data_IF_200204016808
#
_entry.id   IF_200204016808
#
_cell.length_a   1.000
_cell.length_b   1.000
_cell.length_c   1.000
_cell.angle_alpha   90.00
_cell.angle_beta   90.00
_cell.angle_gamma   90.00
#
_symmetry.space_group_name_H-M   'P 1'
#
loop_
_entity.id
_entity.type
_entity.pdbx_description
1 polymer ?
#
# COMPACT_ATOMS: atom_id res chain seq x y z
N UNK A 1 2.52 -6.32 29.56
CA UNK A 1 2.28 -5.59 28.28
C UNK A 1 3.94 -5.30 27.53
N UNK A 2 3.60 -5.25 25.88
CA UNK A 2 5.17 -4.42 25.60
C UNK A 2 4.76 -3.47 25.61
N UNK A 3 5.81 -2.76 25.86
CA UNK A 3 6.19 -1.05 26.02
C UNK A 3 5.94 -0.98 24.04
N UNK A 4 6.22 -1.31 23.46
CA UNK A 4 6.05 -1.11 21.80
C UNK A 4 4.80 -0.91 21.17
N UNK A 5 3.28 -2.17 21.53
CA UNK A 5 2.01 -1.43 21.69
C UNK A 5 1.39 -0.40 22.07
N UNK A 6 2.00 0.16 23.00
CA UNK A 6 1.67 1.66 23.19
C UNK A 6 2.51 2.70 22.62
N UNK A 7 3.28 2.71 22.18
CA UNK A 7 4.04 3.21 21.10
C UNK A 7 3.07 3.88 19.85
N UNK A 8 2.71 1.84 19.41
CA UNK A 8 1.85 1.48 17.99
C UNK A 8 0.58 2.30 18.38
N UNK A 9 0.12 1.79 19.49
CA UNK A 9 -1.24 2.14 20.01
C UNK A 9 -1.23 3.98 19.24
N UNK A 10 -0.19 4.97 20.24
CA UNK A 10 -0.42 6.25 19.65
C UNK A 10 -0.12 6.80 18.69
N UNK A 11 0.61 5.79 17.34
CA UNK A 11 0.37 6.07 16.44
C UNK A 11 -0.66 6.17 15.57
N UNK A 12 -1.63 4.89 15.88
CA UNK A 12 -3.02 5.12 15.52
C UNK A 12 -3.54 5.74 16.05
N UNK A 13 -3.79 6.28 17.13
CA UNK A 13 -4.57 7.64 17.88
C UNK A 13 -4.43 8.76 16.89
N UNK A 14 -2.72 8.91 16.63
CA UNK A 14 -2.52 10.33 15.99
C UNK A 14 -3.51 9.87 14.08
N UNK A 15 -2.90 8.82 13.83
CA UNK A 15 -3.52 8.60 12.33
C UNK A 15 -4.86 8.81 12.28
N UNK A 16 -6.08 8.32 13.77
CA UNK A 16 -7.19 9.08 13.75
C UNK A 16 -7.64 9.83 14.37
N UNK A 17 -6.19 11.11 14.12
CA UNK A 17 -6.68 12.61 14.37
C UNK A 17 -7.31 13.16 15.78
N UNK A 18 -6.28 11.77 17.02
CA UNK A 18 -6.90 12.00 17.94
C UNK A 18 -5.50 12.48 18.99
N UNK A 19 -4.77 13.26 19.78
CA UNK A 19 -4.05 13.80 20.60
C UNK A 19 -3.22 11.97 21.24
N UNK A 20 -1.89 12.15 20.48
CA UNK A 20 -1.40 10.66 21.23
C UNK A 20 -0.36 10.80 22.87
N UNK A 21 -0.36 12.26 23.11
CA UNK A 21 -0.16 12.60 24.18
C UNK A 21 -0.03 11.46 25.44
N UNK A 22 -1.26 10.81 25.61
CA UNK A 22 -1.21 10.07 26.99
C UNK A 22 -0.53 8.89 26.64
N UNK A 23 -0.09 8.49 25.14
CA UNK A 23 0.51 7.10 25.05
C UNK A 23 2.52 7.67 25.54
N UNK A 24 2.40 8.88 24.88
CA UNK A 24 3.90 9.66 25.20
C UNK A 24 4.22 9.51 26.57
N UNK A 25 3.37 10.31 27.51
CA UNK A 25 3.67 9.75 28.68
C UNK A 25 3.42 8.90 29.43
N UNK A 26 3.00 7.41 28.73
CA UNK A 26 2.98 6.20 29.75
C UNK A 26 4.10 5.86 29.32
N UNK A 27 4.88 5.85 28.34
CA UNK A 27 6.18 5.66 27.96
C UNK A 27 7.42 6.23 28.87
N UNK A 28 6.87 7.53 28.82
CA UNK A 28 8.23 7.63 29.76
C UNK A 28 7.88 7.58 31.09
N UNK A 29 6.74 7.07 31.38
CA UNK A 29 6.45 6.66 32.86
C UNK A 29 7.12 5.30 32.77
N UNK A 30 7.32 4.73 31.96
CA UNK A 30 7.79 3.20 31.84
C UNK A 30 9.40 3.15 31.76
N UNK A 31 9.91 4.39 31.70
CA UNK A 31 11.77 4.56 31.83
C UNK A 31 11.60 4.38 33.32
N UNK A 32 13.52 3.99 33.67
CA UNK A 32 13.78 4.16 35.01
C UNK A 32 14.73 5.52 35.27
N UNK A 33 15.01 5.88 35.99
CA UNK A 33 15.59 6.82 36.51
C UNK A 33 16.61 7.10 35.55
N UNK A 34 17.41 6.18 34.02
CA UNK A 34 18.10 6.57 33.42
C UNK A 34 17.63 6.66 32.06
N UNK A 35 15.98 6.50 32.16
CA UNK A 35 15.64 7.01 30.60
C UNK A 35 15.26 5.59 29.93
N UNK A 36 15.63 4.93 29.93
CA UNK A 36 15.93 3.57 29.11
C UNK A 36 14.69 3.28 29.52
N UNK A 37 14.00 2.76 28.17
CA UNK A 37 12.77 2.14 28.12
C UNK A 37 13.20 0.55 27.93
N UNK A 38 12.57 0.17 28.59
CA UNK A 38 12.11 -1.83 28.40
C UNK A 38 11.58 -2.07 27.20
N UNK A 39 11.83 -4.03 27.07
CA UNK A 39 11.04 -3.92 25.87
C UNK A 39 9.28 -4.28 26.56
N UNK A 40 9.35 -4.70 27.67
CA UNK A 40 8.28 -5.11 28.36
C UNK A 40 8.01 -4.39 29.78
N UNK A 41 6.52 -3.91 30.20
CA UNK A 41 6.43 -4.06 31.38
C UNK A 41 4.82 -4.38 31.76
N UNK A 42 5.56 -4.75 33.33
CA UNK A 42 4.38 -5.79 34.30
C UNK A 42 3.05 -4.98 34.11
N UNK A 43 1.50 -5.51 33.59
CA UNK A 43 0.63 -5.34 33.58
C UNK A 43 -0.45 -6.04 33.96
N UNK A 44 0.20 -6.87 35.64
CA UNK A 44 -0.49 -7.74 36.06
C UNK A 44 -0.90 -7.02 37.49
N UNK A 45 -1.38 -7.80 38.49
CA UNK A 45 -1.14 -7.44 39.91
C UNK A 45 0.10 -7.48 40.37
N UNK A 46 0.94 -6.80 41.40
CA UNK A 46 1.80 -6.77 42.09
C UNK A 46 1.90 -7.89 42.79
N UNK A 47 3.35 -8.23 42.67
CA UNK A 47 3.67 -9.75 43.04
C UNK A 47 5.15 -9.71 43.61
N UNK A 48 5.15 -9.74 45.21
CA UNK A 48 6.38 -9.61 45.64
C UNK A 48 7.42 -10.56 45.52
N UNK A 49 7.32 -11.86 45.56
CA UNK A 49 7.83 -13.23 44.88
C UNK A 49 8.91 -12.71 43.92
N UNK A 50 8.05 -11.93 42.73
CA UNK A 50 8.52 -11.89 41.75
C UNK A 50 9.19 -10.35 41.47
N UNK A 51 9.25 -9.61 42.34
CA UNK A 51 9.23 -7.99 42.56
C UNK A 51 9.14 -7.25 41.51
N UNK A 52 7.51 -7.93 41.12
CA UNK A 52 6.85 -7.33 39.58
C UNK A 52 5.55 -6.26 40.65
N UNK A 53 5.92 -4.93 40.11
CA UNK A 53 5.25 -3.59 40.06
C UNK A 53 4.43 -3.42 38.92
N UNK A 54 3.45 -2.89 38.77
CA UNK A 54 2.87 -2.27 37.40
C UNK A 54 3.55 -1.75 36.47
N UNK A 55 3.10 -1.36 35.39
CA UNK A 55 4.32 -0.32 34.72
C UNK A 55 5.92 -0.53 35.08
N UNK A 56 6.69 -1.45 36.00
CA UNK A 56 7.81 -1.15 35.91
C UNK A 56 8.42 -2.66 35.38
N UNK A 57 9.12 -2.45 34.32
CA UNK A 57 10.07 -3.21 33.69
C UNK A 57 10.54 -4.64 34.00
N UNK A 58 9.88 -5.98 33.24
CA UNK A 58 10.19 -7.34 33.62
C UNK A 58 10.96 -7.89 33.83
N UNK A 59 12.19 -7.55 33.58
CA UNK A 59 13.23 -7.99 33.71
C UNK A 59 13.90 -8.59 32.02
N UNK A 60 13.22 -8.74 31.04
CA UNK A 60 13.39 -8.41 29.59
C UNK A 60 14.34 -7.40 29.10
N UNK A 61 14.58 -7.35 27.93
CA UNK A 61 16.00 -6.14 27.33
C UNK A 61 15.74 -5.06 27.88
N UNK A 62 16.15 -4.21 28.51
CA UNK A 62 16.52 -2.96 29.01
C UNK A 62 18.36 -1.89 28.65
N UNK A 63 18.45 -1.25 27.70
CA UNK A 63 17.41 -0.47 26.88
C UNK A 63 17.08 -1.03 25.77
N UNK A 64 15.74 -1.34 25.25
CA UNK A 64 15.33 -1.94 23.67
C UNK A 64 15.60 -1.00 22.95
N UNK A 65 16.56 -1.42 22.06
CA UNK A 65 16.97 0.10 20.96
C UNK A 65 15.18 0.84 20.40
N UNK A 66 14.66 -0.52 19.80
CA UNK A 66 12.88 -0.30 19.08
C UNK A 66 12.43 0.08 19.86
N UNK A 67 12.19 -0.23 21.18
CA UNK A 67 11.55 0.66 21.89
C UNK A 67 11.37 2.17 21.95
N UNK A 68 12.98 2.67 22.15
CA UNK A 68 13.37 4.22 21.94
C UNK A 68 12.96 4.95 20.32
N UNK A 69 13.03 4.11 19.48
CA UNK A 69 12.79 3.99 18.26
C UNK A 69 11.29 4.69 18.24
N UNK A 70 10.64 4.08 19.07
CA UNK A 70 9.01 3.65 19.11
C UNK A 70 8.73 5.25 19.24
N UNK A 71 9.18 5.47 20.50
CA UNK A 71 8.86 6.62 21.74
C UNK A 71 9.47 7.62 20.50
N UNK A 72 10.29 7.77 19.86
CA UNK A 72 11.19 9.21 19.56
C UNK A 72 10.45 9.68 17.79
N UNK A 73 9.63 8.33 17.27
CA UNK A 73 9.17 8.39 15.88
C UNK A 73 7.58 8.88 17.05
N UNK A 74 7.27 8.51 17.84
CA UNK A 74 5.91 9.02 17.98
C UNK A 74 6.00 10.47 18.49
N UNK A 75 7.00 11.08 19.24
CA UNK A 75 7.11 12.26 19.44
C UNK A 75 7.54 13.04 18.08
N UNK A 76 8.21 12.99 18.14
CA UNK A 76 8.09 13.10 16.11
C UNK A 76 6.92 13.74 15.67
N UNK A 77 6.32 12.50 15.05
CA UNK A 77 4.87 12.44 14.70
C UNK A 77 3.86 13.45 15.27
N UNK A 78 4.00 13.14 16.47
CA UNK A 78 3.16 14.20 17.31
C UNK A 78 3.26 15.53 16.96
N UNK A 79 4.68 16.13 16.93
CA UNK A 79 5.27 17.98 16.80
C UNK A 79 4.49 17.60 14.93
N UNK A 80 4.63 16.85 14.70
CA UNK A 80 4.48 17.00 12.87
C UNK A 80 3.06 17.10 12.57
N UNK A 81 1.79 16.53 13.39
CA UNK A 81 1.02 16.11 13.44
C UNK A 81 0.46 15.07 12.15
N UNK A 82 1.48 14.61 11.69
CA UNK A 82 1.49 13.90 10.72
C UNK A 82 1.94 12.42 11.23
N UNK A 83 2.26 10.80 10.98
CA UNK A 83 3.29 9.67 11.46
C UNK A 83 4.35 10.52 10.57
N UNK A 84 5.36 10.57 11.20
CA UNK A 84 6.61 10.74 10.64
C UNK A 84 7.39 9.93 9.43
N UNK A 85 6.95 8.56 9.83
CA UNK A 85 7.29 7.67 8.37
C UNK A 85 6.19 7.63 7.20
N UNK A 86 4.92 8.86 7.13
CA UNK A 86 4.44 8.56 6.15
C UNK A 86 4.88 8.87 4.91
N UNK A 87 5.26 8.01 4.10
CA UNK A 87 5.72 8.32 2.77
C UNK A 87 4.38 9.25 1.75
N UNK A 88 5.14 10.45 1.67
CA UNK A 88 3.79 11.11 0.54
C UNK A 88 3.55 10.70 -0.44
N UNK A 89 4.16 10.45 -1.26
CA UNK A 89 3.77 9.85 -2.81
C UNK A 89 3.10 8.28 -2.52
N UNK A 90 3.17 7.93 -1.82
CA UNK A 90 2.27 6.53 -1.23
C UNK A 90 0.89 7.40 -0.93
N UNK A 91 0.75 8.07 0.12
CA UNK A 91 -0.37 8.76 0.89
C UNK A 91 -1.05 9.37 -0.50
N UNK A 92 -0.48 9.93 -1.08
CA UNK A 92 -1.51 10.88 -2.39
C UNK A 92 -2.03 9.76 -3.25
N UNK A 93 -0.99 9.05 -3.47
CA UNK A 93 -1.31 7.54 -4.60
C UNK A 93 -2.81 6.94 -4.10
N UNK A 94 -2.49 6.44 -3.07
CA UNK A 94 -3.60 5.45 -2.05
C UNK A 94 -4.91 6.46 -1.37
N UNK A 95 -4.44 7.14 -0.78
CA UNK A 95 -5.48 8.24 0.45
C UNK A 95 -6.37 8.88 -0.63
N UNK A 96 -5.40 10.16 -1.03
CA UNK A 96 -5.93 11.49 -1.75
C UNK A 96 -6.46 10.96 -3.87
N UNK A 97 -5.90 10.45 -3.94
CA UNK A 97 -5.66 10.21 -5.29
C UNK A 97 -6.24 8.65 -5.99
N UNK A 98 -7.08 8.37 -4.61
CA UNK A 98 -7.20 6.90 -4.72
C UNK A 98 -9.02 6.78 -5.81
N UNK A 99 -9.76 7.54 -6.27
CA UNK A 99 -10.60 7.64 -6.62
C UNK A 99 -10.19 7.80 -8.51
N UNK A 100 -8.71 7.95 -8.85
CA UNK A 100 -8.48 8.50 -9.92
C UNK A 100 -8.18 7.22 -10.92
N UNK A 101 -7.79 6.06 -10.21
CA UNK A 101 -7.28 4.50 -10.23
C UNK A 101 -6.15 4.80 -11.41
N UNK A 102 -5.68 3.46 -11.82
CA UNK A 102 -4.63 3.46 -12.47
C UNK A 102 -5.62 3.49 -14.31
N UNK A 103 -4.60 4.65 -15.15
CA UNK A 103 -5.57 4.41 -16.55
C UNK A 103 -5.40 2.83 -16.70
N UNK A 104 -4.35 2.45 -16.49
CA UNK A 104 -4.03 0.93 -16.76
C UNK A 104 -4.41 -0.26 -16.57
N UNK A 105 -4.91 -0.81 -17.21
CA UNK A 105 -4.70 -2.58 -16.78
C UNK A 105 -3.41 -3.53 -16.80
N UNK A 106 -2.62 -4.37 -15.83
CA UNK A 106 -1.37 -4.29 -16.27
C UNK A 106 -1.72 -6.43 -16.68
N UNK A 107 -1.19 -6.18 -17.69
CA UNK A 107 -0.67 -8.10 -18.31
C UNK A 107 0.64 -8.10 -18.22
N UNK A 108 0.99 -9.20 -17.62
CA UNK A 108 1.98 -10.11 -17.33
C UNK A 108 2.32 -11.42 -17.80
N UNK A 109 2.95 -11.74 -18.55
CA UNK A 109 3.34 -13.61 -18.52
C UNK A 109 2.46 -14.14 -17.47
N UNK A 110 3.05 -14.04 -16.01
CA UNK A 110 2.54 -14.64 -15.32
C UNK A 110 1.17 -14.06 -14.51
N UNK A 111 0.96 -12.91 -14.97
CA UNK A 111 -0.35 -12.27 -14.48
C UNK A 111 -1.47 -11.91 -15.53
N UNK A 112 -2.24 -12.98 -16.37
CA UNK A 112 -2.84 -13.07 -17.42
C UNK A 112 -4.03 -12.94 -17.02
N UNK A 113 -4.61 -11.58 -17.06
CA UNK A 113 -6.08 -11.06 -16.57
C UNK A 113 -7.01 -11.15 -17.82
N UNK A 114 -8.09 -11.70 -17.95
CA UNK A 114 -8.87 -11.90 -19.07
C UNK A 114 -9.78 -10.87 -19.23
N UNK A 115 -9.65 -9.91 -18.55
CA UNK A 115 -10.62 -8.67 -18.33
C UNK A 115 -9.74 -7.51 -18.33
N UNK A 116 -10.52 -6.22 -18.59
CA UNK A 116 -10.01 -5.18 -18.98
C UNK A 116 -11.07 -4.45 -18.74
N UNK A 117 -11.25 -3.32 -17.91
CA UNK A 117 -12.67 -2.51 -17.71
C UNK A 117 -12.43 -1.78 -18.87
N UNK A 118 -13.55 -1.08 -19.66
CA UNK A 118 -14.15 -0.03 -20.37
C UNK A 118 -13.40 1.36 -20.13
N UNK A 119 -12.89 1.99 -20.90
CA UNK A 119 -11.95 3.12 -20.77
C UNK A 119 -10.62 3.15 -20.00
N UNK A 120 -10.37 1.94 -19.48
CA UNK A 120 -8.73 1.43 -19.49
C UNK A 120 -7.88 1.31 -20.94
N UNK A 121 -6.82 1.15 -20.58
CA UNK A 121 -5.92 0.86 -21.85
C UNK A 121 -5.06 0.00 -21.01
N UNK A 122 -5.18 -1.26 -21.84
CA UNK A 122 -4.15 -2.57 -21.47
C UNK A 122 -2.86 -2.33 -21.96
N UNK A 123 -2.05 -2.55 -20.65
CA UNK A 123 -0.73 -2.60 -20.41
C UNK A 123 -0.07 -3.83 -20.31
N UNK A 124 1.14 -4.60 -21.46
CA UNK A 124 1.21 -5.39 -21.96
C UNK A 124 2.76 -5.52 -21.11
N UNK A 125 3.61 -5.77 -19.83
CA UNK A 125 4.28 -5.58 -20.19
C UNK A 125 5.34 -7.01 -20.07
N UNK A 126 6.74 -6.54 -20.45
CA UNK A 126 7.74 -7.94 -20.72
C UNK A 126 8.97 -7.37 -20.08
N UNK A 127 9.49 -8.79 -19.70
CA UNK A 127 11.25 -8.75 -19.65
C UNK A 127 12.28 -8.42 -20.44
N UNK A 128 11.61 -8.46 -21.86
CA UNK A 128 12.44 -8.27 -23.12
C UNK A 128 11.89 -7.27 -24.07
N UNK A 129 12.26 -6.50 -25.03
CA UNK A 129 11.80 -6.09 -26.49
C UNK A 129 10.90 -7.46 -27.21
N UNK A 130 9.77 -6.72 -27.25
CA UNK A 130 8.63 -7.18 -27.92
C UNK A 130 8.01 -6.49 -28.72
N UNK A 131 7.16 -7.57 -30.17
CA UNK A 131 6.55 -6.83 -31.18
C UNK A 131 4.97 -7.86 -30.24
N UNK A 132 3.94 -6.74 -30.38
CA UNK A 132 2.94 -7.38 -30.01
C UNK A 132 1.47 -7.00 -30.90
N UNK A 133 1.11 -7.96 -31.85
CA UNK A 133 -0.04 -7.69 -32.64
C UNK A 133 -1.83 -8.20 -32.25
N UNK A 134 -2.36 -7.03 -32.58
CA UNK A 134 -3.67 -7.20 -31.67
C UNK A 134 -4.49 -7.11 -32.71
N UNK A 135 -6.31 -7.76 -32.41
CA UNK A 135 -6.97 -7.77 -32.98
C UNK A 135 -8.00 -7.65 -32.15
N UNK A 136 -9.14 -6.99 -32.46
CA UNK A 136 -10.52 -6.93 -32.26
C UNK A 136 -11.75 -8.10 -32.25
N UNK A 137 -12.61 -8.29 -32.20
CA UNK A 137 -13.63 -9.94 -33.16
C UNK A 137 -13.75 -9.55 -34.70
N UNK A 138 -13.79 -8.13 -35.02
CA UNK A 138 -14.23 -7.35 -36.01
C UNK A 138 -13.18 -6.67 -36.86
N UNK A 139 -11.92 -6.90 -36.08
CA UNK A 139 -11.05 -5.45 -37.02
C UNK A 139 -9.56 -5.69 -36.83
N UNK A 140 -8.61 -6.19 -37.60
CA UNK A 140 -7.39 -6.42 -37.07
C UNK A 140 -6.60 -4.70 -37.34
N UNK A 141 -5.91 -4.40 -36.05
CA UNK A 141 -5.79 -3.17 -36.22
C UNK A 141 -3.89 -3.09 -36.23
N UNK A 142 -3.35 -4.55 -36.16
CA UNK A 142 -1.91 -4.60 -36.73
C UNK A 142 -0.86 -4.45 -35.30
N UNK A 143 0.25 -3.93 -35.75
CA UNK A 143 1.22 -4.66 -34.65
C UNK A 143 2.07 -3.42 -34.09
N UNK A 144 1.67 -3.39 -32.79
CA UNK A 144 2.91 -2.51 -32.03
C UNK A 144 4.38 -3.05 -31.49
N UNK A 145 5.39 -1.96 -31.39
CA UNK A 145 6.63 -2.31 -30.86
C UNK A 145 6.50 -1.88 -29.22
N UNK A 146 7.34 -2.18 -28.46
CA UNK A 146 7.69 -1.97 -27.50
C UNK A 146 7.98 -0.66 -26.62
N UNK A 147 7.75 -0.27 -25.76
CA UNK A 147 8.53 0.41 -25.11
C UNK A 147 9.35 0.18 -23.56
N UNK A 148 10.31 0.94 -23.76
CA UNK A 148 11.11 0.70 -22.54
C UNK A 148 11.22 2.45 -21.72
N UNK A 149 10.74 2.13 -20.43
CA UNK A 149 10.87 3.32 -19.70
C UNK A 149 12.25 3.17 -18.82
N UNK A 150 12.43 4.07 -17.90
CA UNK A 150 13.64 4.49 -17.13
C UNK A 150 14.07 3.21 -16.02
N UNK A 151 12.99 2.65 -15.67
CA UNK A 151 13.12 1.38 -14.88
C UNK A 151 14.04 0.06 -15.95
N UNK A 152 14.25 0.38 -17.06
CA UNK A 152 14.61 -0.89 -18.14
C UNK A 152 13.30 -2.05 -17.82
N UNK A 153 11.94 -1.65 -18.05
CA UNK A 153 10.70 -2.26 -17.88
C UNK A 153 10.18 -2.45 -19.60
N UNK A 154 10.11 -3.00 -20.20
CA UNK A 154 10.05 -3.03 -21.31
C UNK A 154 7.59 -3.34 -21.54
N UNK A 155 7.34 -2.63 -22.07
CA UNK A 155 5.71 -2.68 -22.06
C UNK A 155 5.71 -2.63 -23.56
N UNK A 156 3.72 -2.35 -23.86
CA UNK A 156 3.70 -2.56 -25.06
C UNK A 156 2.04 -1.76 -24.18
N UNK A 157 1.55 -0.98 -24.54
CA UNK A 157 0.26 -0.19 -24.83
C UNK A 157 -1.01 -0.56 -25.78
N UNK A 158 -1.75 -1.21 -25.63
CA UNK A 158 -2.95 -1.39 -26.59
C UNK A 158 -4.10 -1.08 -26.37
N UNK A 159 -4.79 0.01 -27.45
CA UNK A 159 -5.53 1.38 -27.03
C UNK A 159 -7.15 0.95 -27.06
N UNK A 160 -7.44 -0.27 -25.84
CA UNK A 160 -8.36 -0.51 -24.91
C UNK A 160 -9.61 0.36 -24.87
N UNK A 161 -9.23 1.76 -24.72
CA UNK A 161 -10.08 2.69 -24.41
C UNK A 161 -11.09 3.37 -24.74
N UNK A 162 -11.00 2.96 -26.02
CA UNK A 162 -12.44 2.80 -27.17
C UNK A 162 -13.28 1.83 -27.39
N UNK A 163 -12.97 0.67 -26.91
CA UNK A 163 -13.69 -0.28 -27.00
C UNK A 163 -14.92 -0.37 -25.73
N UNK A 164 -15.90 -0.82 -26.70
CA UNK A 164 -17.31 -0.90 -25.95
C UNK A 164 -17.14 -2.31 -25.23
N UNK A 165 -17.87 -2.38 -23.52
CA UNK A 165 -18.19 -3.48 -22.80
C UNK A 165 -18.52 -4.80 -23.82
N UNK A 166 -18.36 -5.80 -23.47
CA UNK A 166 -18.64 -7.22 -24.61
C UNK A 166 -17.79 -7.18 -25.30
N UNK A 167 -16.74 -6.23 -25.62
CA UNK A 167 -15.92 -6.36 -27.25
C UNK A 167 -14.81 -7.40 -26.62
N UNK A 168 -14.26 -8.38 -27.70
CA UNK A 168 -12.83 -9.23 -27.18
C UNK A 168 -11.52 -8.70 -28.15
N UNK A 169 -11.02 -8.59 -27.19
CA UNK A 169 -9.36 -8.32 -27.44
C UNK A 169 -8.73 -9.46 -27.78
N UNK A 170 -8.08 -9.65 -28.90
CA UNK A 170 -6.94 -10.63 -28.85
C UNK A 170 -5.56 -10.19 -29.50
N UNK A 171 -4.21 -10.80 -29.05
CA UNK A 171 -3.25 -10.37 -29.24
C UNK A 171 -2.34 -11.14 -29.00
N UNK A 172 -1.41 -11.25 -29.74
CA UNK A 172 0.00 -12.21 -29.74
C UNK A 172 1.10 -11.60 -29.26
N UNK A 173 2.09 -12.13 -28.61
CA UNK A 173 3.51 -11.49 -28.22
C UNK A 173 4.38 -12.24 -29.34
N UNK A 174 5.73 -11.37 -29.87
CA UNK A 174 6.58 -12.22 -30.61
C UNK A 174 7.84 -11.62 -30.51
N UNK A 175 8.97 -12.32 -30.19
CA UNK A 175 10.02 -11.84 -29.94
C UNK A 175 11.46 -11.72 -31.05
N UNK A 176 11.06 -12.11 -32.33
CA UNK A 176 11.54 -12.00 -33.68
C UNK A 176 12.08 -13.28 -33.57
N UNK A 177 12.49 -13.88 -35.41
CA UNK A 177 12.44 -14.83 -36.00
C UNK A 177 12.14 -15.86 -35.98
N UNK A 178 12.13 -16.38 -34.58
CA UNK A 178 10.97 -18.31 -34.54
C UNK A 178 10.79 -18.65 -33.11
N UNK A 179 9.59 -17.33 -32.68
CA UNK A 179 8.63 -17.79 -31.64
C UNK A 179 7.48 -17.96 -31.43
N UNK A 180 7.35 -18.96 -30.96
CA UNK A 180 5.61 -19.35 -30.47
C UNK A 180 5.16 -18.53 -30.22
N UNK A 181 3.96 -18.32 -31.26
CA UNK A 181 2.66 -17.52 -31.35
C UNK A 181 1.86 -17.83 -30.05
N UNK A 182 1.69 -17.28 -28.49
CA UNK A 182 1.18 -17.40 -27.53
C UNK A 182 -0.13 -16.54 -27.77
N UNK A 183 -1.12 -17.02 -28.24
CA UNK A 183 -2.65 -16.46 -28.11
C UNK A 183 -3.22 -16.18 -27.01
N UNK A 184 -3.39 -14.60 -26.72
CA UNK A 184 -4.28 -14.19 -25.53
C UNK A 184 -5.48 -13.52 -25.81
N UNK A 185 -6.86 -14.12 -25.10
CA UNK A 185 -7.97 -13.22 -25.07
C UNK A 185 -8.31 -12.43 -24.02
N UNK A 186 -8.41 -11.15 -23.82
CA UNK A 186 -9.29 -10.19 -22.99
C UNK A 186 -10.35 -9.76 -23.34
N UNK A 187 -11.61 -9.42 -22.15
CA UNK A 187 -12.73 -9.31 -22.64
C UNK A 187 -13.39 -7.52 -22.56
N UNK A 188 -13.63 -6.76 -22.92
CA UNK A 188 -14.12 -5.71 -22.11
C UNK A 188 -14.99 -5.58 -21.32
N UNK A 189 -14.84 -4.94 -20.19
CA UNK A 189 -15.90 -5.22 -18.92
C UNK A 189 -16.38 -3.84 -18.56
N UNK A 190 -17.56 -3.86 -17.92
CA UNK A 190 -18.05 -2.61 -17.74
C UNK A 190 -16.94 -1.91 -16.73
N UNK A 191 -16.87 -0.58 -16.71
CA UNK A 191 -16.23 0.23 -15.80
C UNK A 191 -16.24 -0.35 -14.54
N UNK A 192 -15.11 -0.52 -13.48
CA UNK A 192 -14.93 -0.99 -11.94
C UNK A 192 -16.12 0.34 -11.30
N UNK A 193 -16.88 -0.01 -10.62
CA UNK A 193 -18.35 0.70 -9.95
C UNK A 193 -16.92 0.55 -8.71
N UNK A 194 -17.12 2.50 -8.74
CA UNK A 194 -16.18 2.95 -7.20
C UNK A 194 -16.95 3.16 -5.97
N UNK A 195 -18.07 2.17 -6.17
CA UNK A 195 -19.03 2.43 -4.87
C UNK A 195 -18.17 2.48 -3.97
N UNK A 196 -17.29 3.00 -3.26
CA UNK A 196 -16.51 2.93 -1.78
C UNK A 196 -15.99 4.30 -1.79
N UNK A 197 -16.69 5.29 -2.24
CA UNK A 197 -16.65 6.48 -2.16
C UNK A 197 -17.28 7.73 -1.56
N UNK A 198 -17.61 7.15 -0.52
CA UNK A 198 -18.83 7.82 1.16
C UNK A 198 -18.49 7.00 2.03
N UNK A 199 -17.60 7.75 3.05
CA UNK A 199 -17.48 7.84 4.31
C UNK A 199 -17.45 9.50 4.57
N UNK A 200 -17.61 10.44 4.13
CA UNK A 200 -17.25 11.72 5.09
C UNK A 200 -17.89 11.63 6.32
N UNK A 201 -16.86 11.18 7.15
CA UNK A 201 -17.34 11.13 8.86
C UNK A 201 -17.17 12.70 9.03
N UNK A 202 -18.68 13.40 8.74
CA UNK A 202 -18.40 14.65 9.40
C UNK A 202 -18.33 14.43 11.17
N UNK A 203 -17.96 15.61 11.25
CA UNK A 203 -17.58 15.60 13.10
C UNK A 203 -19.00 16.07 13.87
N UNK A 204 -19.11 15.24 14.52
CA UNK A 204 -20.62 15.77 15.29
C UNK A 204 -20.07 16.95 16.56
N UNK A 205 -20.05 18.18 15.71
CA UNK A 205 -20.10 18.89 17.04
C UNK A 205 -21.00 18.75 17.74
N UNK A 206 -20.82 18.15 19.15
CA UNK A 206 -21.80 18.71 20.42
C UNK A 206 -21.62 19.70 20.93
N UNK A 207 -22.62 20.63 21.37
CA UNK A 207 -23.04 21.37 22.29
C UNK A 207 -22.47 21.18 23.57
#
# INVERSE_FOLDING_TARGET
>A
MLAIADGERGHYELAARRDPLPFILALEGFSKAGGMLPEQVWFGDESSEHNCRRGSPTGSAMPLCWAHAEYLSLVRSRADGIAFERIAPAHDRYVRLRQQGSPFEIWTRTHQIGRVAAGKMLRIVCDRAVKVRWSTSDVTHGQLAFTQDGLDLCHVDVPTTGLAPGATLEFQISNGHNARLDFHRVKITPPHDSRFATDSVSPRVGA
#
